data_IF_481140629804
#
_entry.id   IF_481140629804
#
_cell.length_a   1.000
_cell.length_b   1.000
_cell.length_c   1.000
_cell.angle_alpha   90.00
_cell.angle_beta   90.00
_cell.angle_gamma   90.00
#
_symmetry.space_group_name_H-M   'P 1'
#
loop_
_entity.id
_entity.type
_entity.pdbx_description
1 polymer ?
#
# COMPACT_ATOMS: atom_id res chain seq x y z
N UNK A 1 29.15 -1.53 24.27
CA UNK A 1 29.05 -2.73 23.91
C UNK A 1 29.56 -3.12 22.65
N UNK A 2 30.54 -3.32 22.02
CA UNK A 2 31.23 -3.68 20.63
C UNK A 2 29.99 -4.87 19.92
N UNK A 3 29.47 -4.63 19.07
CA UNK A 3 28.39 -5.68 18.13
C UNK A 3 29.34 -6.51 17.67
N UNK A 4 29.43 -7.82 17.98
CA UNK A 4 30.08 -8.62 17.61
C UNK A 4 30.03 -9.21 16.00
N UNK A 5 29.77 -8.04 15.33
CA UNK A 5 30.24 -8.49 13.76
C UNK A 5 30.99 -10.07 13.73
N UNK A 6 30.20 -10.85 13.80
CA UNK A 6 29.76 -12.58 13.35
C UNK A 6 30.95 -12.22 11.44
N UNK A 7 32.12 -12.13 11.76
CA UNK A 7 32.54 -12.12 10.93
C UNK A 7 32.44 -13.72 10.23
N UNK A 8 31.88 -13.99 8.92
CA UNK A 8 30.99 -14.99 8.45
C UNK A 8 32.50 -15.51 7.27
N UNK A 9 33.08 -16.51 8.25
CA UNK A 9 34.07 -16.86 7.69
C UNK A 9 33.39 -17.73 5.88
N UNK A 10 34.54 -17.81 5.19
CA UNK A 10 33.58 -18.08 3.74
C UNK A 10 33.71 -19.93 3.73
N UNK A 11 32.30 -20.50 3.10
CA UNK A 11 32.10 -22.02 3.15
C UNK A 11 33.00 -22.49 2.17
N UNK A 12 34.15 -22.53 2.13
CA UNK A 12 35.31 -23.43 1.33
C UNK A 12 34.76 -24.39 0.54
N UNK A 13 34.17 -25.05 1.34
CA UNK A 13 33.56 -26.84 1.12
C UNK A 13 33.05 -26.24 -0.02
N UNK A 14 31.52 -25.48 0.31
CA UNK A 14 30.48 -25.46 -0.64
C UNK A 14 31.11 -24.88 -1.85
N UNK A 15 31.88 -23.56 -1.72
CA UNK A 15 33.08 -22.91 -2.96
C UNK A 15 33.41 -24.30 -3.65
N UNK A 16 34.19 -24.69 -3.17
CA UNK A 16 35.03 -26.30 -3.83
C UNK A 16 33.85 -26.93 -4.68
N UNK A 17 32.83 -27.26 -4.01
CA UNK A 17 31.66 -28.26 -4.86
C UNK A 17 30.86 -27.75 -5.71
N UNK A 18 31.07 -26.43 -5.89
CA UNK A 18 30.64 -25.89 -6.97
C UNK A 18 30.74 -25.68 -8.61
N UNK A 19 30.41 -26.62 -9.44
CA UNK A 19 31.03 -25.91 -10.78
C UNK A 19 30.57 -24.83 -11.33
N UNK A 20 31.33 -23.71 -11.84
CA UNK A 20 31.08 -22.60 -12.63
C UNK A 20 30.50 -22.94 -13.78
N UNK A 21 31.05 -24.11 -14.40
CA UNK A 21 29.92 -24.49 -15.57
C UNK A 21 28.44 -25.04 -16.17
N UNK A 22 28.13 -25.61 -14.84
CA UNK A 22 26.89 -26.24 -14.09
C UNK A 22 26.12 -24.40 -14.46
N UNK A 23 26.54 -23.76 -13.53
CA UNK A 23 25.44 -22.73 -13.06
C UNK A 23 25.62 -21.66 -14.63
N UNK A 24 26.73 -21.59 -15.48
CA UNK A 24 26.64 -21.07 -17.10
C UNK A 24 25.37 -22.19 -17.57
N UNK A 25 24.84 -23.02 -17.34
CA UNK A 25 24.15 -24.35 -18.05
C UNK A 25 22.81 -23.95 -17.87
N UNK A 26 22.73 -23.85 -16.60
CA UNK A 26 21.27 -22.96 -15.64
C UNK A 26 20.72 -24.04 -15.27
N UNK A 27 21.55 -24.93 -14.59
CA UNK A 27 21.28 -26.04 -13.59
C UNK A 27 21.66 -25.73 -12.35
N UNK A 28 20.14 -25.80 -11.52
CA UNK A 28 20.24 -25.21 -10.23
C UNK A 28 20.97 -23.84 -9.59
N UNK A 29 20.64 -22.73 -10.83
CA UNK A 29 21.29 -21.44 -10.28
C UNK A 29 20.61 -20.84 -8.93
N UNK A 30 19.51 -20.67 -9.22
CA UNK A 30 19.03 -19.83 -7.78
C UNK A 30 19.43 -19.97 -6.95
N UNK A 31 19.18 -21.17 -5.96
CA UNK A 31 19.62 -21.43 -4.51
C UNK A 31 20.96 -21.56 -4.98
N UNK A 32 22.04 -22.19 -5.80
CA UNK A 32 23.11 -22.24 -4.99
C UNK A 32 24.15 -21.17 -5.38
N UNK A 33 23.77 -20.00 -6.58
CA UNK A 33 24.39 -18.83 -6.03
C UNK A 33 23.76 -17.36 -5.29
N UNK A 34 22.68 -17.87 -4.79
CA UNK A 34 21.76 -17.48 -3.51
C UNK A 34 23.21 -17.59 -2.04
N UNK A 35 23.41 -19.26 -1.90
CA UNK A 35 23.98 -19.98 -0.67
C UNK A 35 25.35 -19.61 -0.76
N UNK A 36 25.88 -19.29 -1.83
CA UNK A 36 27.46 -18.77 -2.19
C UNK A 36 27.87 -17.72 -1.90
N UNK A 37 26.61 -16.65 -2.12
CA UNK A 37 26.93 -15.37 -1.53
C UNK A 37 27.61 -14.88 -0.79
N UNK A 38 27.07 -15.35 0.47
CA UNK A 38 28.00 -14.71 1.72
C UNK A 38 29.17 -15.38 2.13
N UNK A 39 29.59 -16.60 1.09
CA UNK A 39 30.73 -16.53 1.45
C UNK A 39 32.08 -16.35 0.25
N UNK A 40 31.56 -15.63 -0.86
CA UNK A 40 31.84 -14.67 -2.21
C UNK A 40 32.18 -13.42 -1.30
N UNK A 41 31.27 -13.12 -0.49
CA UNK A 41 31.20 -11.14 0.06
C UNK A 41 32.70 -11.64 1.33
N UNK A 42 32.95 -13.01 2.15
CA UNK A 42 33.44 -12.93 3.29
C UNK A 42 34.88 -13.19 2.75
N UNK A 43 35.60 -13.49 1.15
CA UNK A 43 36.44 -13.58 0.96
C UNK A 43 37.48 -12.18 1.04
N UNK A 44 38.67 -12.50 1.82
CA UNK A 44 39.28 -11.56 1.80
C UNK A 44 40.66 -11.89 0.47
N UNK A 45 40.70 -10.73 -0.53
CA UNK A 45 41.20 -10.73 -1.70
C UNK A 45 42.76 -10.65 -1.45
N UNK A 46 43.65 -10.63 -0.41
CA UNK A 46 44.85 -10.17 -0.24
C UNK A 46 45.31 -11.00 0.47
N UNK A 47 44.43 -12.13 0.67
CA UNK A 47 44.86 -13.21 1.44
C UNK A 47 45.88 -14.34 0.91
N UNK A 48 47.58 -13.97 1.17
CA UNK A 48 48.59 -15.02 -0.01
C UNK A 48 48.39 -16.64 0.29
N UNK A 49 47.53 -16.73 0.89
CA UNK A 49 47.08 -18.66 0.67
C UNK A 49 46.09 -18.70 -0.55
N UNK A 50 45.54 -17.89 -0.94
CA UNK A 50 44.60 -18.00 -2.28
C UNK A 50 45.18 -18.37 -3.37
N UNK A 51 45.22 -19.27 -4.08
CA UNK A 51 45.99 -19.63 -5.00
C UNK A 51 44.98 -18.92 -6.32
N UNK A 52 45.67 -18.36 -7.40
CA UNK A 52 45.30 -18.10 -8.34
C UNK A 52 43.83 -18.61 -9.63
N UNK A 53 43.98 -20.08 -9.38
CA UNK A 53 42.52 -20.57 -9.51
C UNK A 53 41.78 -20.38 -8.72
N UNK A 54 41.50 -20.48 -7.57
CA UNK A 54 40.46 -20.31 -6.41
C UNK A 54 39.78 -18.56 -7.02
N UNK A 55 41.29 -17.76 -7.09
CA UNK A 55 40.55 -15.85 -7.15
C UNK A 55 39.83 -16.03 -8.65
N UNK A 56 40.28 -16.86 -9.87
CA UNK A 56 39.47 -17.36 -10.63
C UNK A 56 37.76 -17.30 -10.63
N UNK A 57 37.99 -18.81 -10.14
CA UNK A 57 36.57 -19.45 -9.63
C UNK A 57 35.32 -18.26 -9.10
N UNK A 58 36.38 -17.96 -7.91
CA UNK A 58 35.57 -16.69 -7.08
C UNK A 58 35.31 -15.41 -8.14
N UNK A 59 35.71 -14.79 -9.26
CA UNK A 59 35.43 -14.22 -9.72
C UNK A 59 34.56 -14.40 -10.87
N UNK A 60 34.64 -15.51 -11.29
CA UNK A 60 33.55 -16.10 -11.71
C UNK A 60 32.15 -16.36 -11.75
N UNK A 61 32.22 -16.69 -9.81
CA UNK A 61 30.86 -16.83 -9.55
C UNK A 61 30.60 -15.69 -9.27
N UNK A 62 30.89 -14.56 -8.71
CA UNK A 62 30.80 -13.27 -8.26
C UNK A 62 29.95 -12.80 -9.44
N UNK A 63 30.90 -12.49 -10.64
CA UNK A 63 30.22 -12.08 -12.18
C UNK A 63 28.78 -12.95 -12.18
N UNK A 64 28.38 -14.35 -12.13
CA UNK A 64 27.55 -15.11 -12.17
C UNK A 64 25.97 -14.21 -11.02
N UNK A 65 26.54 -14.34 -9.59
CA UNK A 65 25.81 -13.85 -8.33
C UNK A 65 25.47 -12.53 -8.93
N UNK A 66 26.22 -11.33 -9.36
CA UNK A 66 25.51 -10.20 -10.15
C UNK A 66 24.82 -10.05 -11.15
N UNK A 67 24.96 -10.72 -11.60
CA UNK A 67 24.41 -11.40 -13.04
C UNK A 67 22.73 -11.43 -12.68
N UNK A 68 22.50 -12.75 -11.54
CA UNK A 68 21.51 -13.11 -11.11
C UNK A 68 20.66 -12.13 -9.95
N UNK A 69 21.11 -11.36 -9.50
CA UNK A 69 20.79 -10.30 -8.71
C UNK A 69 19.93 -9.46 -9.45
N UNK A 70 20.86 -8.76 -10.59
CA UNK A 70 20.61 -7.88 -11.65
C UNK A 70 18.82 -8.30 -12.17
N UNK A 71 19.20 -10.05 -12.55
CA UNK A 71 18.06 -10.38 -13.66
C UNK A 71 16.57 -10.38 -12.29
N UNK A 72 16.85 -10.66 -10.87
CA UNK A 72 15.98 -10.89 -10.12
C UNK A 72 15.20 -9.37 -9.55
N UNK A 73 16.17 -8.27 -9.36
CA UNK A 73 15.36 -7.02 -9.60
C UNK A 73 15.02 -6.50 -10.70
N UNK A 74 15.19 -7.08 -11.97
CA UNK A 74 14.52 -6.50 -12.94
C UNK A 74 13.39 -6.76 -12.82
N UNK A 75 12.93 -8.18 -12.77
CA UNK A 75 12.07 -8.85 -12.49
C UNK A 75 10.54 -8.83 -11.29
N UNK A 76 11.48 -8.04 -10.45
CA UNK A 76 10.64 -8.14 -8.83
C UNK A 76 10.30 -6.07 -9.05
N UNK A 77 10.62 -5.81 -9.79
CA UNK A 77 10.51 -4.13 -9.97
C UNK A 77 9.47 -4.46 -11.99
N UNK A 78 9.36 -5.36 -12.32
CA UNK A 78 8.57 -5.21 -13.09
C UNK A 78 6.83 -5.39 -12.12
N UNK A 79 7.15 -6.68 -11.35
CA UNK A 79 6.01 -6.92 -10.42
C UNK A 79 5.53 -6.26 -9.56
N UNK A 80 6.61 -4.88 -8.87
CA UNK A 80 5.96 -4.10 -8.30
C UNK A 80 5.28 -2.70 -8.85
N UNK A 81 5.54 -2.29 -10.61
CA UNK A 81 5.20 -1.58 -10.99
C UNK A 81 3.61 -2.23 -12.07
N UNK A 82 3.62 -3.51 -12.57
CA UNK A 82 1.93 -4.02 -12.63
C UNK A 82 1.23 -4.27 -11.37
N UNK A 83 1.66 -4.61 -10.50
CA UNK A 83 0.73 -4.16 -9.08
C UNK A 83 0.73 -2.87 -8.46
N UNK A 84 1.62 -1.90 -8.74
CA UNK A 84 1.43 -0.38 -8.28
C UNK A 84 -0.20 0.28 -9.51
N UNK A 85 0.33 -0.33 -11.00
CA UNK A 85 -0.76 0.19 -11.84
C UNK A 85 -2.19 -0.51 -11.41
N UNK A 86 -2.52 -1.75 -10.85
CA UNK A 86 -3.41 -2.68 -10.31
C UNK A 86 -3.88 -1.77 -9.35
N UNK A 87 -3.08 -1.22 -8.30
CA UNK A 87 -3.46 -0.50 -7.21
C UNK A 87 -4.46 1.11 -7.84
N UNK A 88 -3.65 1.89 -8.66
CA UNK A 88 -4.03 2.77 -9.28
C UNK A 88 -5.77 2.38 -9.65
N UNK A 89 -5.31 1.66 -10.61
CA UNK A 89 -6.77 1.19 -11.29
C UNK A 89 -8.39 0.54 -10.03
N UNK A 90 -8.20 0.04 -8.91
CA UNK A 90 -8.92 -0.25 -8.19
C UNK A 90 -9.14 1.01 -7.37
N UNK A 91 -8.28 1.74 -7.41
CA UNK A 91 -8.77 3.16 -6.42
C UNK A 91 -9.50 4.24 -7.71
N UNK A 92 -9.34 4.22 -8.71
CA UNK A 92 -10.54 4.91 -10.15
C UNK A 92 -11.47 4.49 -9.32
N UNK A 93 -11.90 2.58 -9.54
CA UNK A 93 -12.78 1.82 -9.63
C UNK A 93 -13.99 2.55 -8.39
N UNK A 94 -12.98 2.21 -7.07
CA UNK A 94 -13.65 2.61 -5.94
C UNK A 94 -14.44 3.93 -5.54
N UNK A 95 -13.62 5.02 -6.65
CA UNK A 95 -13.84 5.98 -6.24
C UNK A 95 -15.14 6.59 -6.93
N UNK A 96 -15.08 5.61 -8.38
CA UNK A 96 -16.72 5.83 -9.22
C UNK A 96 -17.10 5.14 -8.35
N UNK A 97 -17.45 4.29 -7.89
CA UNK A 97 -18.59 3.27 -7.39
C UNK A 97 -19.08 4.11 -6.47
N UNK A 98 -17.80 4.81 -4.87
CA UNK A 98 -18.57 5.92 -4.23
C UNK A 98 -19.62 6.60 -4.48
N UNK A 99 -19.11 7.51 -5.65
CA UNK A 99 -19.83 8.51 -6.44
C UNK A 99 -20.92 8.24 -6.98
N UNK A 100 -21.29 6.74 -7.83
CA UNK A 100 -22.78 6.42 -8.05
C UNK A 100 -23.11 5.95 -6.74
N UNK A 101 -22.46 5.25 -6.15
CA UNK A 101 -23.67 5.35 -4.53
C UNK A 101 -24.04 6.40 -3.81
N UNK A 102 -23.41 7.67 -3.95
CA UNK A 102 -23.78 8.96 -3.65
C UNK A 102 -25.08 9.68 -4.32
N UNK A 103 -24.38 9.58 -5.68
CA UNK A 103 -25.64 9.77 -6.52
C UNK A 103 -26.67 9.01 -6.92
N UNK A 104 -26.79 7.55 -6.24
CA UNK A 104 -27.95 6.91 -6.45
C UNK A 104 -28.86 7.60 -4.78
N UNK A 105 -27.86 7.69 -3.71
CA UNK A 105 -28.68 7.63 -2.40
C UNK A 105 -29.47 9.68 -2.36
N UNK A 106 -28.97 10.27 -3.76
CA UNK A 106 -29.40 11.79 -3.46
C UNK A 106 -30.53 11.19 -4.78
N UNK A 107 -30.65 10.42 -5.50
CA UNK A 107 -31.65 10.15 -6.30
C UNK A 107 -32.92 9.44 -5.61
N UNK A 108 -33.05 8.75 -5.01
CA UNK A 108 -33.20 8.00 -4.09
C UNK A 108 -34.01 8.46 -2.76
N UNK A 109 -33.60 9.73 -2.35
CA UNK A 109 -33.82 10.64 -1.41
C UNK A 109 -34.90 11.64 -1.77
N UNK A 110 -35.79 11.48 -1.28
CA UNK A 110 -37.26 12.25 -1.26
C UNK A 110 -36.82 13.70 -1.42
N UNK A 111 -37.32 14.97 -1.86
CA UNK A 111 -36.26 16.24 -1.35
C UNK A 111 -36.75 16.53 0.30
N UNK A 112 -35.48 16.98 0.31
CA UNK A 112 -34.91 17.06 1.86
C UNK A 112 -36.46 17.34 2.76
N UNK A 113 -36.82 17.26 3.57
CA UNK A 113 -38.01 17.47 4.16
C UNK A 113 -38.06 18.78 4.64
N UNK A 114 -38.83 19.81 3.83
CA UNK A 114 -38.19 21.19 3.63
C UNK A 114 -39.59 21.98 5.15
N UNK A 115 -39.31 22.37 5.62
CA UNK A 115 -40.37 22.81 7.04
C UNK A 115 -41.05 24.21 6.14
N UNK A 116 -42.19 24.00 6.41
CA UNK A 116 -43.18 24.93 5.89
C UNK A 116 -43.89 25.76 7.16
N UNK A 117 -43.72 26.92 7.17
CA UNK A 117 -44.44 28.23 8.07
C UNK A 117 -45.56 27.86 7.63
N UNK A 118 -46.59 27.50 8.86
CA UNK A 118 -48.02 27.96 8.73
C UNK A 118 -48.83 28.88 8.63
N UNK A 119 -47.83 29.97 9.07
CA UNK A 119 -48.11 31.00 8.54
C UNK A 119 -48.46 32.21 7.65
N UNK A 120 -47.16 31.77 6.76
CA UNK A 120 -46.67 32.33 5.61
C UNK A 120 -46.60 31.54 4.60
N UNK A 121 -46.66 30.36 4.70
CA UNK A 121 -46.15 28.78 3.52
C UNK A 121 -44.70 29.03 3.22
N UNK A 122 -43.79 29.84 4.15
CA UNK A 122 -42.58 29.30 3.23
C UNK A 122 -41.77 28.39 3.66
N UNK A 123 -41.06 28.04 2.77
CA UNK A 123 -39.98 27.07 2.89
C UNK A 123 -39.07 27.00 3.72
N UNK A 124 -38.26 26.18 4.68
CA UNK A 124 -36.95 26.24 5.26
C UNK A 124 -36.16 25.19 5.36
N UNK A 125 -34.98 25.12 5.18
CA UNK A 125 -34.20 23.35 4.56
C UNK A 125 -33.93 22.82 6.17
N UNK A 126 -33.82 23.46 7.29
CA UNK A 126 -34.06 23.09 8.98
C UNK A 126 -35.21 24.09 9.51
N UNK A 127 -35.38 22.89 10.81
CA UNK A 127 -36.18 23.29 11.63
C UNK A 127 -35.71 24.86 12.39
N UNK A 128 -34.41 24.93 12.81
CA UNK A 128 -33.94 25.74 13.77
C UNK A 128 -33.74 27.52 12.66
N UNK A 129 -34.27 27.18 10.94
CA UNK A 129 -34.36 27.98 10.32
C UNK A 129 -35.64 28.83 10.42
N UNK A 130 -36.56 28.06 10.80
CA UNK A 130 -38.12 28.02 10.70
C UNK A 130 -38.58 28.78 12.22
N UNK A 131 -37.98 28.49 13.08
CA UNK A 131 -38.28 28.53 14.63
C UNK A 131 -37.81 30.24 14.47
N UNK A 132 -36.61 30.61 13.74
CA UNK A 132 -36.17 32.38 13.88
C UNK A 132 -37.03 32.88 12.87
N UNK A 133 -37.53 32.32 11.80
CA UNK A 133 -38.28 32.85 11.34
C UNK A 133 -39.56 33.55 11.58
N UNK A 134 -40.49 32.19 12.62
CA UNK A 134 -41.22 32.40 13.22
C UNK A 134 -41.36 33.41 14.32
N UNK A 135 -40.12 33.30 15.00
CA UNK A 135 -40.09 34.46 16.41
C UNK A 135 -39.76 35.97 15.54
N UNK A 136 -39.23 35.88 14.50
CA UNK A 136 -39.04 37.56 13.74
C UNK A 136 -40.36 37.87 13.11
N UNK A 137 -40.94 36.89 12.62
CA UNK A 137 -42.19 37.48 11.39
C UNK A 137 -43.95 37.38 11.97
N UNK A 138 -43.51 35.95 12.61
CA UNK A 138 -45.13 35.77 13.51
C UNK A 138 -44.97 35.52 15.10
N UNK A 139 -44.68 36.45 15.67
CA UNK A 139 -44.33 36.38 17.01
C UNK A 139 -45.75 36.10 18.61
N UNK A 140 -46.97 36.20 17.56
CA UNK A 140 -48.11 35.79 17.91
C UNK A 140 -48.26 34.59 17.61
N UNK A 141 -48.31 34.07 16.87
CA UNK A 141 -48.24 32.26 16.94
C UNK A 141 -47.24 31.28 17.48
N UNK A 142 -45.90 31.82 17.52
CA UNK A 142 -45.28 31.60 18.38
C UNK A 142 -45.45 31.07 20.00
N UNK A 143 -46.41 32.03 19.93
CA UNK A 143 -46.67 31.54 21.82
C UNK A 143 -47.65 30.60 21.95
N UNK A 144 -48.53 30.54 20.71
CA UNK A 144 -49.60 29.19 20.82
C UNK A 144 -49.31 27.28 20.49
N UNK A 145 -48.31 27.64 19.92
CA UNK A 145 -47.14 26.37 19.67
C UNK A 145 -46.45 25.94 21.03
N UNK A 146 -46.18 26.88 22.05
CA UNK A 146 -45.56 25.96 22.99
C UNK A 146 -46.36 25.96 24.14
N UNK A 147 -47.96 25.46 24.17
CA UNK A 147 -49.16 25.30 24.93
C UNK A 147 -50.29 24.00 24.54
N UNK A 148 -49.65 23.45 23.56
CA UNK A 148 -50.31 22.28 23.03
C UNK A 148 -49.30 21.04 22.86
N UNK A 149 -48.49 20.76 23.94
CA UNK A 149 -47.45 19.22 23.73
C UNK A 149 -47.67 18.84 24.87
N UNK A 150 -48.54 18.63 25.44
CA UNK A 150 -49.10 17.55 26.95
C UNK A 150 -50.33 17.44 27.08
N UNK A 151 -50.87 16.63 26.52
CA UNK A 151 -51.97 15.70 26.77
C UNK A 151 -52.44 14.32 25.52
N UNK A 152 -51.60 13.29 25.58
CA UNK A 152 -52.33 12.04 25.03
C UNK A 152 -51.71 10.96 25.39
N UNK A 153 -52.13 10.42 26.40
CA UNK A 153 -51.95 9.05 27.11
C UNK A 153 -50.76 8.50 27.83
#
# INVERSE_FOLDING_TARGET
MPETESEALPDWKLLADISPQLIDRGIAVTDTLQAILPSILAVDADDEELGIDALKKLLRLSQQAIEYLLKTQSVLMEERDSRAAELDRNKIQVKKLINDLMNKKMSNSSPPDTFNCPSCNKKFLTDVFLMDHQKRRHPETAKASEASGEDDQ
#
